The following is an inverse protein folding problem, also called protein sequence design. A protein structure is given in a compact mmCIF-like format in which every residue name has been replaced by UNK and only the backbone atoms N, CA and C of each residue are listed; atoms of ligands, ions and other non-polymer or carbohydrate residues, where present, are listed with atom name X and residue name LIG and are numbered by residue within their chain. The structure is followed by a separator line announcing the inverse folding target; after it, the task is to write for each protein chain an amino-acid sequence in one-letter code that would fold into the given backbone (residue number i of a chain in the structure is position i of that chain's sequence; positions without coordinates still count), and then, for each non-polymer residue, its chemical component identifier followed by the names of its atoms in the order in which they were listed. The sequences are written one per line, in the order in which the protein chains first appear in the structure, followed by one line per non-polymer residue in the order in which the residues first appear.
data_IF_236425074881
#
_entry.id   IF_236425074881
#
_cell.length_a   1.000
_cell.length_b   1.000
_cell.length_c   1.000
_cell.angle_alpha   90.00
_cell.angle_beta   90.00
_cell.angle_gamma   90.00
#
_symmetry.space_group_name_H-M   'P 1'
#
loop_
_entity.id
_entity.type
_entity.pdbx_description
1 polymer ?
#
# COMPACT_ATOMS: atom_id res chain seq x y z
N UNK A 1 22.89 -24.90 -42.13
CA UNK A 1 21.24 -24.55 -43.16
C UNK A 1 22.12 -23.45 -44.16
N UNK A 2 21.67 -23.84 -45.39
CA UNK A 2 22.34 -22.72 -46.27
C UNK A 2 21.49 -21.13 -46.01
N UNK A 3 22.28 -20.12 -45.59
CA UNK A 3 21.73 -18.83 -45.03
C UNK A 3 20.97 -17.98 -46.44
N UNK A 4 21.41 -18.36 -47.39
CA UNK A 4 21.59 -17.80 -48.61
C UNK A 4 19.76 -17.94 -49.73
N UNK A 5 18.97 -18.17 -48.98
CA UNK A 5 17.48 -19.35 -49.47
C UNK A 5 16.65 -17.83 -49.61
N UNK A 6 16.07 -17.41 -50.01
CA UNK A 6 14.71 -16.25 -50.28
C UNK A 6 13.31 -16.95 -49.14
N UNK A 7 13.87 -18.15 -49.11
CA UNK A 7 12.46 -18.53 -48.15
C UNK A 7 12.83 -18.53 -46.47
N UNK A 8 14.22 -18.64 -46.48
CA UNK A 8 14.96 -18.20 -44.84
C UNK A 8 15.04 -16.93 -44.89
N UNK A 9 15.04 -15.76 -45.53
CA UNK A 9 15.04 -14.08 -45.52
C UNK A 9 13.78 -14.03 -45.20
N UNK A 10 12.64 -14.65 -46.05
CA UNK A 10 10.84 -14.35 -45.22
C UNK A 10 11.32 -14.79 -44.20
N UNK A 11 11.17 -16.10 -43.84
CA UNK A 11 11.15 -16.86 -42.65
C UNK A 11 11.56 -15.54 -41.43
N UNK A 12 12.83 -15.36 -42.01
CA UNK A 12 13.70 -14.43 -40.63
C UNK A 12 13.03 -13.22 -40.55
N UNK A 13 12.62 -12.52 -41.53
CA UNK A 13 12.09 -11.01 -41.36
C UNK A 13 10.37 -11.56 -40.67
N UNK A 14 9.62 -12.59 -40.87
CA UNK A 14 8.79 -12.99 -39.90
C UNK A 14 8.88 -12.91 -38.71
N UNK A 15 9.57 -13.83 -38.34
CA UNK A 15 10.02 -13.74 -36.85
C UNK A 15 10.44 -12.96 -36.33
N UNK A 16 11.42 -12.20 -37.06
CA UNK A 16 12.05 -10.71 -36.55
C UNK A 16 10.28 -9.77 -35.75
N UNK A 17 9.58 -10.04 -37.05
CA UNK A 17 8.16 -8.85 -36.93
C UNK A 17 7.60 -9.67 -36.06
N UNK A 18 7.06 -10.85 -35.95
CA UNK A 18 6.40 -11.26 -34.72
C UNK A 18 7.25 -10.63 -33.25
N UNK A 19 8.02 -11.22 -32.96
CA UNK A 19 9.27 -10.86 -32.19
C UNK A 19 9.33 -9.29 -31.27
N UNK A 20 9.01 -8.63 -31.96
CA UNK A 20 9.06 -7.29 -32.20
C UNK A 20 7.53 -6.73 -31.81
N UNK A 21 6.52 -7.19 -32.66
CA UNK A 21 5.14 -7.36 -31.91
C UNK A 21 4.65 -7.84 -30.60
N UNK A 22 5.44 -9.04 -30.05
CA UNK A 22 5.03 -9.75 -29.08
C UNK A 22 6.23 -8.69 -27.77
N UNK A 23 7.47 -7.86 -28.14
CA UNK A 23 7.90 -7.25 -27.41
C UNK A 23 7.02 -5.76 -26.98
N UNK A 24 6.88 -5.19 -28.22
CA UNK A 24 5.97 -4.38 -27.74
C UNK A 24 4.36 -4.65 -27.15
N UNK A 25 4.11 -5.51 -27.19
CA UNK A 25 2.72 -6.17 -26.47
C UNK A 25 2.66 -6.50 -25.21
N UNK A 26 3.93 -7.14 -25.13
CA UNK A 26 4.37 -7.25 -23.64
C UNK A 26 4.88 -5.98 -22.52
N UNK A 27 5.31 -4.92 -22.96
CA UNK A 27 5.43 -3.53 -22.69
C UNK A 27 4.71 -3.16 -22.71
N UNK A 28 3.32 -2.88 -23.20
CA UNK A 28 2.29 -2.27 -22.94
C UNK A 28 1.47 -3.03 -22.14
N UNK A 29 1.36 -4.50 -22.07
CA UNK A 29 0.40 -5.09 -20.54
C UNK A 29 1.10 -4.83 -19.53
N UNK A 30 2.67 -4.73 -19.79
CA UNK A 30 3.28 -4.81 -18.00
C UNK A 30 3.66 -2.90 -17.70
N UNK A 31 3.07 -2.32 -18.05
CA UNK A 31 3.19 -0.77 -18.14
C UNK A 31 1.05 -0.52 -17.67
N UNK A 32 0.55 -1.16 -18.35
CA UNK A 32 -1.17 -0.87 -17.74
C UNK A 32 -0.94 -1.95 -16.42
N UNK A 33 -0.18 -3.03 -16.37
CA UNK A 33 -0.91 -3.90 -14.86
C UNK A 33 0.22 -3.26 -13.73
N UNK A 34 1.05 -2.63 -13.62
CA UNK A 34 1.89 -2.00 -12.50
C UNK A 34 1.09 -0.77 -12.52
N UNK A 35 0.26 0.16 -12.89
CA UNK A 35 -0.75 0.98 -12.52
C UNK A 35 -1.83 0.77 -11.98
N UNK A 36 -2.02 -0.45 -12.90
CA UNK A 36 -3.71 -1.38 -12.16
C UNK A 36 -3.46 -1.91 -11.11
N UNK A 37 -2.21 -2.94 -10.46
CA UNK A 37 -2.11 -3.16 -9.23
C UNK A 37 -1.86 -2.00 -7.66
N UNK A 38 -1.07 -1.09 -8.72
CA UNK A 38 -0.94 0.14 -7.46
C UNK A 38 -1.94 0.58 -7.02
N UNK A 39 -2.74 1.05 -7.83
CA UNK A 39 -3.88 1.39 -7.60
C UNK A 39 -5.41 0.75 -6.77
N UNK A 40 -5.18 -0.76 -7.36
CA UNK A 40 -6.38 -1.76 -7.03
C UNK A 40 -5.32 -1.88 -4.99
N UNK A 41 -4.26 -2.02 -4.49
CA UNK A 41 -3.67 -1.99 -3.74
C UNK A 41 -3.95 -0.69 -2.91
N UNK A 42 -3.87 0.62 -3.28
CA UNK A 42 -4.62 1.76 -2.34
C UNK A 42 -5.87 1.90 -2.06
N UNK A 43 -7.12 1.19 -3.12
CA UNK A 43 -8.11 1.17 -3.01
C UNK A 43 -8.38 0.02 -1.85
N UNK A 44 -7.63 -0.88 -1.89
CA UNK A 44 -8.13 -1.91 -0.55
C UNK A 44 -7.38 -1.47 0.66
N UNK A 45 -6.03 -0.74 1.02
CA UNK A 45 -5.85 -0.25 2.10
C UNK A 45 -6.73 1.16 2.18
N UNK A 46 -7.25 1.84 1.71
CA UNK A 46 -8.73 2.61 1.61
C UNK A 46 -9.50 2.01 2.78
N UNK A 47 -10.24 0.57 2.25
CA UNK A 47 -11.02 0.16 2.73
C UNK A 47 -10.79 -0.28 4.03
N UNK A 48 -9.45 -0.59 4.19
CA UNK A 48 -8.77 -1.42 5.57
C UNK A 48 -8.71 -0.35 6.68
N UNK A 49 -8.19 1.10 5.74
CA UNK A 49 -8.08 1.81 7.04
C UNK A 49 -10.09 2.93 7.49
N UNK A 50 -11.11 2.64 6.66
CA UNK A 50 -12.04 3.21 7.02
C UNK A 50 -12.82 2.12 8.17
N UNK A 51 -12.77 0.79 7.92
CA UNK A 51 -12.79 -0.07 8.90
C UNK A 51 -12.61 0.11 10.16
N UNK A 52 -10.80 0.28 10.18
CA UNK A 52 -10.06 0.98 11.40
C UNK A 52 -10.54 2.02 12.11
N UNK A 53 -11.10 3.25 11.25
CA UNK A 53 -11.44 4.15 11.94
C UNK A 53 -12.92 3.89 12.26
N UNK A 54 -13.51 2.88 11.97
CA UNK A 54 -15.16 2.79 12.39
C UNK A 54 -15.10 1.82 13.44
N UNK A 55 -13.64 0.83 14.04
CA UNK A 55 -14.02 0.55 15.13
C UNK A 55 -13.22 1.14 16.45
N UNK A 56 -12.46 2.17 15.95
CA UNK A 56 -12.03 3.32 16.60
C UNK A 56 -12.86 3.94 17.58
N UNK A 57 -12.54 3.90 18.76
CA UNK A 57 -13.74 4.34 19.95
C UNK A 57 -12.29 5.67 20.41
N UNK A 58 -13.00 6.67 21.62
CA UNK A 58 -12.37 7.05 22.29
C UNK A 58 -13.06 6.96 23.68
N UNK A 59 -12.01 6.03 25.03
CA UNK A 59 -12.81 5.85 26.26
C UNK A 59 -12.80 7.39 26.65
N UNK A 60 -13.74 7.11 27.89
CA UNK A 60 -14.04 8.44 28.57
C UNK A 60 -12.92 8.54 29.45
N UNK A 61 -11.95 7.77 29.56
CA UNK A 61 -10.34 8.51 29.79
C UNK A 61 -9.46 9.38 29.03
N UNK A 62 -10.08 9.48 27.94
CA UNK A 62 -9.13 10.33 26.52
C UNK A 62 -8.26 9.42 25.87
N UNK A 63 -8.47 7.79 25.73
CA UNK A 63 -7.32 7.02 25.45
C UNK A 63 -8.22 6.38 24.08
N UNK A 64 -7.52 5.89 23.35
CA UNK A 64 -7.70 5.42 21.84
C UNK A 64 -7.83 3.76 22.24
N UNK A 65 -9.16 3.29 21.99
CA UNK A 65 -9.18 2.27 21.96
C UNK A 65 -10.15 1.64 20.92
N UNK A 66 -9.62 0.33 20.46
CA UNK A 66 -10.29 -0.56 19.17
C UNK A 66 -11.06 -1.11 20.21
N UNK A 67 -12.56 -1.35 19.56
CA UNK A 67 -13.63 -2.28 20.21
C UNK A 67 -13.39 -3.78 20.05
N UNK A 68 -12.89 -3.74 18.36
CA UNK A 68 -12.78 -5.00 17.78
C UNK A 68 -11.25 -5.07 17.18
N UNK A 69 -10.37 -5.15 16.52
CA UNK A 69 -9.55 -5.79 15.68
C UNK A 69 -9.73 -5.63 14.05
N UNK A 70 -9.42 -4.72 13.14
CA UNK A 70 -9.66 -4.83 11.72
C UNK A 70 -10.04 -6.17 10.92
N UNK A 71 -10.46 -7.58 11.31
CA UNK A 71 -10.64 -8.56 11.02
C UNK A 71 -9.41 -9.14 9.53
N UNK A 72 -8.41 -8.58 9.15
CA UNK A 72 -7.65 -9.54 8.72
C UNK A 72 -6.30 -9.75 9.81
N UNK A 73 -5.87 -11.22 9.89
CA UNK A 73 -4.80 -11.78 10.42
C UNK A 73 -3.65 -11.24 10.29
N UNK A 74 -3.50 -11.18 8.96
CA UNK A 74 -2.44 -10.53 8.47
C UNK A 74 -1.79 -9.23 9.75
N UNK A 75 -2.59 -8.66 10.56
CA UNK A 75 -2.20 -7.69 11.40
C UNK A 75 -1.73 -7.72 13.14
N UNK A 76 -1.83 -9.62 12.90
CA UNK A 76 -1.55 -10.22 14.32
C UNK A 76 -0.30 -11.01 14.38
N UNK A 77 -0.06 -11.05 13.15
CA UNK A 77 1.07 -12.15 12.80
C UNK A 77 2.87 -10.97 13.03
N UNK A 78 3.41 -11.20 13.63
CA UNK A 78 4.68 -10.05 13.61
C UNK A 78 5.30 -10.38 12.65
N UNK A 79 5.77 -8.93 11.73
CA UNK A 79 6.47 -9.01 10.61
C UNK A 79 5.86 -9.54 9.54
N UNK A 80 4.61 -9.38 9.17
CA UNK A 80 4.16 -9.75 8.30
C UNK A 80 3.82 -8.85 7.05
N UNK A 81 4.49 -7.98 7.13
CA UNK A 81 4.62 -6.91 6.37
C UNK A 81 3.36 -5.47 6.06
N UNK A 82 1.86 -6.11 6.87
CA UNK A 82 1.28 -5.75 6.94
C UNK A 82 1.02 -4.87 8.38
N UNK A 83 0.81 -3.47 8.16
CA UNK A 83 0.80 -2.35 9.74
C UNK A 83 -0.51 -1.48 9.86
N UNK A 84 -0.91 -1.15 10.85
CA UNK A 84 -1.61 -0.52 11.44
C UNK A 84 -1.50 0.65 12.42
N UNK A 85 -1.36 1.67 12.40
CA UNK A 85 -0.92 2.62 13.63
C UNK A 85 -1.94 4.11 13.65
N UNK A 86 -2.27 3.91 14.95
CA UNK A 86 -3.30 5.34 15.22
C UNK A 86 -2.61 6.13 16.24
N UNK A 87 -2.21 7.55 16.23
CA UNK A 87 -1.74 8.53 17.13
C UNK A 87 -2.17 9.52 17.11
N UNK A 88 -2.59 9.90 18.63
CA UNK A 88 -3.34 10.91 18.86
C UNK A 88 -2.56 12.45 18.31
N UNK A 89 -3.24 13.44 18.12
CA UNK A 89 -2.32 14.99 18.21
C UNK A 89 -1.75 15.23 19.07
N UNK A 90 -0.62 15.30 19.27
CA UNK A 90 -0.05 16.18 19.94
C UNK A 90 0.62 15.36 21.10
N UNK A 91 0.33 13.83 21.23
CA UNK A 91 0.98 13.14 22.04
C UNK A 91 1.41 11.40 21.12
N UNK A 92 2.53 11.13 21.56
CA UNK A 92 3.14 10.04 20.52
C UNK A 92 2.54 8.94 21.71
N UNK A 93 2.54 9.03 23.49
CA UNK A 93 2.26 7.96 24.34
C UNK A 93 1.03 6.77 23.96
N UNK A 94 0.19 8.22 23.69
CA UNK A 94 -1.64 7.74 23.28
C UNK A 94 -0.96 6.87 21.93
N UNK A 95 -0.42 6.32 21.73
CA UNK A 95 -0.53 5.59 20.26
C UNK A 95 -1.04 3.80 20.52
N UNK A 96 -1.77 3.75 19.77
CA UNK A 96 -1.96 2.44 19.04
C UNK A 96 -1.84 1.66 17.62
N UNK A 97 -1.14 0.17 17.87
CA UNK A 97 -0.61 -0.21 16.93
C UNK A 97 -0.97 -1.72 16.71
N UNK A 98 -0.91 -2.24 15.41
CA UNK A 98 -1.13 -3.58 15.07
C UNK A 98 -0.10 -4.16 15.77
N UNK A 99 -0.21 -5.48 16.41
CA UNK A 99 0.64 -6.49 17.04
C UNK A 99 2.02 -7.14 16.18
N UNK A 100 1.27 -7.03 14.76
CA UNK A 100 2.72 -7.42 13.13
C UNK A 100 3.83 -6.09 13.44
N UNK A 101 3.18 -4.98 14.06
CA UNK A 101 4.34 -4.23 14.38
C UNK A 101 5.37 -3.89 15.47
N UNK A 102 4.99 -5.38 16.61
CA UNK A 102 5.99 -5.77 17.25
C UNK A 102 6.22 -4.89 18.47
N UNK A 103 6.94 -4.17 18.43
CA UNK A 103 7.78 -3.08 19.63
C UNK A 103 8.48 -2.19 18.21
N UNK A 104 8.47 -1.89 17.16
CA UNK A 104 8.33 -1.07 16.18
C UNK A 104 7.39 0.26 16.48
N UNK A 105 7.60 1.05 15.88
CA UNK A 105 6.70 2.34 14.90
C UNK A 105 6.97 2.68 13.92
N UNK A 106 5.98 3.35 13.17
CA UNK A 106 6.08 3.28 11.74
C UNK A 106 6.12 5.45 11.80
N UNK A 107 7.85 5.30 11.19
CA UNK A 107 7.96 7.06 11.14
C UNK A 107 6.97 7.22 10.10
N UNK A 108 5.81 7.62 10.23
CA UNK A 108 4.68 8.65 9.39
C UNK A 108 5.44 9.84 9.38
N UNK A 109 5.05 10.56 8.36
CA UNK A 109 5.05 11.70 7.72
C UNK A 109 4.31 12.68 8.55
N UNK A 110 3.83 13.24 9.71
CA UNK A 110 2.89 14.00 10.43
C UNK A 110 3.02 15.53 9.74
N UNK A 111 4.17 15.68 9.07
CA UNK A 111 4.49 17.12 8.32
C UNK A 111 3.87 18.06 7.21
N UNK A 112 3.08 17.14 6.13
CA UNK A 112 3.08 17.34 4.94
C UNK A 112 1.31 17.33 4.69
N UNK A 113 0.99 18.15 5.58
CA UNK A 113 -0.61 18.25 5.04
C UNK A 113 -2.01 18.50 6.54
N UNK A 114 -1.73 19.61 6.58
CA UNK A 114 -2.66 20.36 7.99
C UNK A 114 -3.95 20.19 6.76
N UNK A 115 -4.82 19.24 6.84
CA UNK A 115 -6.32 19.39 6.11
C UNK A 115 -7.12 18.33 6.86
N UNK A 116 -7.53 18.59 8.41
CA UNK A 116 -8.14 17.98 9.01
C UNK A 116 -9.12 17.74 8.28
N UNK A 117 -9.72 16.32 7.86
CA UNK A 117 -10.89 16.20 6.91
C UNK A 117 -10.39 16.04 5.24
N UNK A 118 -9.23 15.85 4.98
CA UNK A 118 -8.52 15.34 3.53
C UNK A 118 -8.27 14.82 3.06
N UNK A 119 -8.53 14.48 2.02
CA UNK A 119 -8.23 12.78 1.28
C UNK A 119 -6.72 12.15 1.75
N UNK A 120 -7.05 10.69 1.53
CA UNK A 120 -5.83 9.96 2.29
C UNK A 120 -4.64 10.47 1.44
N UNK A 121 -3.29 10.30 1.87
CA UNK A 121 -1.97 10.45 1.74
C UNK A 121 -1.63 9.15 1.19
N UNK A 122 -1.33 8.85 0.03
CA UNK A 122 -0.30 7.64 -0.30
C UNK A 122 1.12 8.01 -0.35
N UNK A 123 2.11 7.30 0.13
CA UNK A 123 3.66 7.75 0.10
C UNK A 123 4.33 6.20 0.56
N UNK A 124 5.88 6.08 0.42
CA UNK A 124 6.37 5.06 1.17
C UNK A 124 7.34 5.33 2.08
N UNK A 125 7.54 4.19 2.96
CA UNK A 125 8.59 4.37 4.00
C UNK A 125 8.71 3.09 3.96
N UNK A 126 10.20 3.47 4.80
CA UNK A 126 11.06 2.22 5.25
C UNK A 126 10.39 1.63 6.91
N UNK A 127 9.87 0.20 6.44
CA UNK A 127 9.08 -0.65 7.55
C UNK A 127 10.35 -1.32 7.99
N UNK A 128 9.54 -2.33 9.18
CA UNK A 128 10.25 -3.00 9.72
C UNK A 128 11.68 -4.18 8.82
N UNK A 129 12.28 -4.71 9.28
CA UNK A 129 13.55 -5.03 8.47
C UNK A 129 14.06 -4.32 7.28
N UNK A 130 13.87 -2.72 7.23
CA UNK A 130 14.47 -1.94 5.90
C UNK A 130 13.30 -2.38 4.51
N UNK A 131 12.24 -2.93 5.14
CA UNK A 131 11.14 -3.19 3.74
C UNK A 131 10.24 -2.17 3.38
N UNK A 132 10.24 -1.81 1.75
CA UNK A 132 9.09 -0.65 1.21
C UNK A 132 7.93 -1.09 1.85
N UNK A 133 7.57 -0.04 2.66
CA UNK A 133 6.06 0.15 3.02
C UNK A 133 5.54 0.85 2.30
N UNK A 134 3.79 0.70 1.35
CA UNK A 134 3.27 2.15 1.08
C UNK A 134 2.38 2.05 2.30
N UNK A 135 2.31 3.59 2.61
CA UNK A 135 1.35 3.69 3.21
C UNK A 135 0.39 5.24 2.99
N UNK A 136 -0.82 4.11 3.47
CA UNK A 136 -1.85 4.94 3.53
C UNK A 136 -2.35 6.07 5.28
N UNK A 137 -2.30 7.15 4.82
CA UNK A 137 -2.78 8.09 5.97
C UNK A 137 -3.86 8.64 6.12
N UNK A 138 -4.69 8.69 7.02
CA UNK A 138 -5.79 9.82 7.24
C UNK A 138 -5.90 10.45 8.37
N UNK A 139 -6.17 11.74 8.60
CA UNK A 139 -5.98 12.99 9.41
C UNK A 139 -7.78 13.14 10.07
N UNK A 140 -8.15 12.31 11.32
CA UNK A 140 -9.42 12.04 11.42
C UNK A 140 -10.21 13.23 12.89
N UNK A 141 -11.29 13.44 12.80
CA UNK A 141 -11.84 13.94 14.17
C UNK A 141 -12.82 13.04 14.56
N UNK A 142 -12.91 12.57 15.50
CA UNK A 142 -13.92 11.91 16.17
C UNK A 142 -14.76 12.57 17.12
N UNK A 143 -16.23 11.87 16.42
CA UNK A 143 -17.27 12.97 17.28
C UNK A 143 -17.16 12.58 19.01
N UNK A 144 -17.30 13.34 19.81
CA UNK A 144 -17.09 13.11 21.24
C UNK A 144 -15.92 14.01 21.69
N UNK A 145 -15.31 14.46 21.15
CA UNK A 145 -14.27 15.66 21.62
C UNK A 145 -14.34 16.87 21.11
#
# INVERSE_FOLDING_TARGET
MKTNSIAFRLVAGAAIWIGAALAVSGYFLAALFDDHVERSFDRRMGVMLESLIAVTEIDKSGKIVLRRGPGEPRFEQPFSGWYWQIRSRGDDEDSTRSKSLWDQSLATRTGGGTRTGGASQSYEIAGPQNQALRVVTRNIMLPGV
#
